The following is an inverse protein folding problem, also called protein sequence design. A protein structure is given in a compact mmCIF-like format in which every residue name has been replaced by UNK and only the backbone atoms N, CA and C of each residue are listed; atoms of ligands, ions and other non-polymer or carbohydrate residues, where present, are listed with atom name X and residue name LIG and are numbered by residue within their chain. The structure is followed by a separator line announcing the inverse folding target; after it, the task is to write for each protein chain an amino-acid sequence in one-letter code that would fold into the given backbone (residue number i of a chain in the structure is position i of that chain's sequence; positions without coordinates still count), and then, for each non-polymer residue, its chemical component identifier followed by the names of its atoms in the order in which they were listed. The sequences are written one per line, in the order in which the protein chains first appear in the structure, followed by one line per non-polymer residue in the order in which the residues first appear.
data_IF_408130842195
#
_entry.id   IF_408130842195
#
_cell.length_a   1.000
_cell.length_b   1.000
_cell.length_c   1.000
_cell.angle_alpha   90.00
_cell.angle_beta   90.00
_cell.angle_gamma   90.00
#
_symmetry.space_group_name_H-M   'P 1'
#
loop_
_entity.id
_entity.type
_entity.pdbx_description
1 polymer ?
#
# COMPACT_ATOMS: atom_id res chain seq x y z
N UNK A 1 -15.05 -5.58 -15.10
CA UNK A 1 -14.99 -4.24 -15.85
C UNK A 1 -13.58 -3.80 -15.18
N UNK A 2 -12.62 -3.54 -16.47
CA UNK A 2 -11.03 -3.05 -16.21
C UNK A 2 -11.37 -1.85 -15.44
N UNK A 3 -10.59 -1.81 -14.24
CA UNK A 3 -10.44 -0.34 -13.20
C UNK A 3 -9.20 -0.31 -13.59
N UNK A 4 -8.59 0.72 -12.69
CA UNK A 4 -7.20 1.46 -12.55
C UNK A 4 -7.00 0.58 -11.17
N UNK A 5 -7.48 -0.48 -10.52
CA UNK A 5 -7.35 -1.03 -9.53
C UNK A 5 -7.34 -2.57 -9.87
N UNK A 6 -7.45 -3.01 -10.82
CA UNK A 6 -7.96 -4.41 -11.51
C UNK A 6 -6.95 -4.53 -12.92
N UNK A 7 -6.24 -3.13 -13.35
CA UNK A 7 -5.13 -3.50 -14.19
C UNK A 7 -4.26 -3.96 -13.74
N UNK A 8 -3.69 -5.01 -15.05
CA UNK A 8 -1.99 -5.24 -14.45
C UNK A 8 -1.37 -3.98 -14.10
N UNK A 9 0.10 -3.75 -13.97
CA UNK A 9 1.21 -3.17 -13.43
C UNK A 9 2.42 -3.26 -14.35
N UNK A 10 2.81 -2.43 -14.94
CA UNK A 10 4.16 -2.26 -15.49
C UNK A 10 4.69 -2.91 -14.79
N UNK A 11 5.92 -4.19 -15.36
CA UNK A 11 6.71 -4.80 -14.79
C UNK A 11 8.00 -4.09 -14.48
N UNK A 12 8.32 -2.73 -13.83
CA UNK A 12 9.01 -1.79 -13.54
C UNK A 12 8.50 -1.39 -11.96
N UNK A 13 7.13 -1.96 -11.74
CA UNK A 13 6.17 -1.21 -10.74
C UNK A 13 6.95 -2.05 -9.46
N UNK A 14 7.47 -2.00 -8.20
CA UNK A 14 7.68 -2.71 -7.20
C UNK A 14 6.49 -3.21 -6.16
N UNK A 15 6.45 -4.35 -6.55
CA UNK A 15 5.08 -4.40 -5.36
C UNK A 15 5.24 -4.84 -3.96
N UNK A 16 4.64 -4.92 -2.84
CA UNK A 16 4.52 -5.44 -1.52
C UNK A 16 5.04 -6.94 -1.94
N UNK A 17 6.26 -7.51 -1.02
CA UNK A 17 6.84 -8.81 -1.33
C UNK A 17 6.00 -9.68 0.24
N UNK A 18 5.61 -9.59 1.40
CA UNK A 18 4.49 -9.35 1.97
C UNK A 18 3.22 -10.09 1.62
N UNK A 19 2.97 -11.03 2.05
CA UNK A 19 1.50 -11.69 2.36
C UNK A 19 0.96 -11.13 2.97
N UNK A 20 -0.51 -9.90 2.37
CA UNK A 20 -1.07 -8.75 2.40
C UNK A 20 -2.00 -9.54 3.44
N UNK A 21 -2.73 -10.81 3.69
CA UNK A 21 -3.78 -11.45 4.21
C UNK A 21 -3.15 -12.35 5.32
N UNK A 22 -2.19 -12.15 5.83
CA UNK A 22 -1.64 -12.46 6.95
C UNK A 22 -1.39 -11.21 7.99
N UNK A 23 -1.61 -9.60 7.51
CA UNK A 23 -1.64 -8.86 8.02
C UNK A 23 -2.65 -8.48 9.29
N UNK A 24 -2.49 -7.93 10.14
CA UNK A 24 -2.94 -7.32 11.00
C UNK A 24 -3.20 -6.04 11.60
N UNK A 25 -3.76 -5.13 11.51
CA UNK A 25 -4.44 -3.78 12.13
C UNK A 25 -3.82 -3.65 13.36
N UNK A 26 -2.95 -3.20 13.65
CA UNK A 26 -2.00 -2.50 15.10
C UNK A 26 -1.70 -1.15 15.35
N UNK A 27 -2.20 -0.06 14.26
CA UNK A 27 -1.76 1.07 14.08
C UNK A 27 -3.15 2.32 13.61
N UNK A 28 -3.55 2.75 14.25
CA UNK A 28 -4.61 3.59 14.00
C UNK A 28 -3.89 5.19 13.35
N UNK A 29 -4.33 5.67 12.29
CA UNK A 29 -3.37 6.76 11.61
C UNK A 29 -4.50 7.71 11.57
N UNK A 30 -4.42 8.82 12.09
CA UNK A 30 -5.71 9.77 12.32
C UNK A 30 -4.81 11.22 11.40
N UNK A 31 -5.59 11.63 10.16
CA UNK A 31 -5.11 12.40 9.05
C UNK A 31 -4.19 11.62 7.86
N UNK A 32 -4.49 10.61 6.89
CA UNK A 32 -4.12 10.32 6.03
C UNK A 32 -3.72 11.11 4.92
N UNK A 33 -2.24 11.76 4.91
CA UNK A 33 -2.02 13.04 4.11
C UNK A 33 -0.85 12.12 3.32
N UNK A 34 -0.64 12.64 2.31
CA UNK A 34 0.62 12.85 1.49
C UNK A 34 1.60 12.27 2.22
N UNK A 35 2.26 13.26 3.06
CA UNK A 35 3.45 12.77 3.93
C UNK A 35 2.97 11.68 4.85
N UNK A 36 2.03 10.87 5.14
CA UNK A 36 1.54 9.77 6.03
C UNK A 36 2.58 9.04 4.94
N UNK A 37 1.91 8.42 3.79
CA UNK A 37 2.05 7.54 2.81
C UNK A 37 3.55 7.38 2.24
N UNK A 38 3.88 8.52 2.30
CA UNK A 38 5.24 8.61 2.00
C UNK A 38 6.32 8.41 2.97
N UNK A 39 6.28 8.27 3.99
CA UNK A 39 7.18 8.18 5.55
C UNK A 39 6.64 7.15 6.36
N UNK A 40 5.77 7.48 7.04
CA UNK A 40 5.51 6.83 8.13
C UNK A 40 4.82 5.21 7.57
N UNK A 41 3.94 4.73 6.44
CA UNK A 41 3.32 4.12 5.73
C UNK A 41 4.94 3.02 5.32
N UNK A 42 5.46 4.00 4.87
CA UNK A 42 6.57 3.21 4.25
C UNK A 42 7.78 2.12 5.29
N UNK A 43 7.60 2.71 6.22
CA UNK A 43 8.80 2.17 7.38
C UNK A 43 8.01 1.14 8.03
N UNK A 44 6.34 0.74 8.02
CA UNK A 44 6.27 -0.42 8.95
C UNK A 44 5.92 -1.83 7.48
#
# INVERSE_FOLDING_TARGET
MKTIATASLPAAVSLPAYDRDALKSRIVHLGFGAFHRAHQALLT
#
